data_IF_431935318203
#
_entry.id   IF_431935318203
#
_cell.length_a   1.000
_cell.length_b   1.000
_cell.length_c   1.000
_cell.angle_alpha   90.00
_cell.angle_beta   90.00
_cell.angle_gamma   90.00
#
_symmetry.space_group_name_H-M   'P 1'
#
loop_
_entity.id
_entity.type
_entity.pdbx_description
1 polymer ?
#
# COMPACT_ATOMS: atom_id res chain seq x y z
N UNK A 1 14.09 -16.23 8.47
CA UNK A 1 14.96 -17.61 8.37
C UNK A 1 15.38 -17.60 6.44
N UNK A 2 14.60 -17.33 5.04
CA UNK A 2 15.43 -17.33 4.05
C UNK A 2 16.68 -16.86 3.54
N UNK A 3 17.10 -15.89 4.16
CA UNK A 3 18.07 -14.76 4.19
C UNK A 3 19.51 -15.53 4.72
N UNK A 4 18.91 -16.19 6.25
CA UNK A 4 20.26 -16.58 6.99
C UNK A 4 20.96 -17.96 5.75
N UNK A 5 20.10 -18.28 5.20
CA UNK A 5 20.52 -19.29 4.62
C UNK A 5 21.83 -18.86 3.81
N UNK A 6 21.34 -17.95 3.14
CA UNK A 6 21.92 -17.06 2.06
C UNK A 6 23.19 -16.16 2.75
N UNK A 7 23.68 -16.35 3.68
CA UNK A 7 24.72 -15.42 4.41
C UNK A 7 23.19 -13.66 4.37
N UNK A 8 23.80 -13.45 5.65
CA UNK A 8 23.73 -11.94 6.02
C UNK A 8 24.45 -10.97 6.70
N UNK A 9 24.68 -9.84 5.83
CA UNK A 9 25.67 -9.01 6.42
C UNK A 9 24.87 -8.30 7.99
N UNK A 10 26.18 -8.19 8.44
CA UNK A 10 26.30 -7.64 9.60
C UNK A 10 25.00 -5.82 9.56
N UNK A 11 25.01 -5.60 9.02
CA UNK A 11 24.63 -4.62 8.14
C UNK A 11 23.12 -4.32 8.53
N UNK A 12 22.93 -5.55 7.85
CA UNK A 12 21.53 -6.00 7.18
C UNK A 12 20.56 -6.53 8.19
N UNK A 13 21.58 -7.39 9.25
CA UNK A 13 20.92 -7.77 10.14
C UNK A 13 20.54 -6.81 11.33
N UNK A 14 21.38 -5.97 11.65
CA UNK A 14 21.67 -5.09 12.45
C UNK A 14 20.28 -3.44 12.19
N UNK A 15 19.74 -3.80 10.87
CA UNK A 15 18.89 -2.61 10.27
C UNK A 15 17.53 -3.22 11.66
N UNK A 16 17.23 -3.86 11.81
CA UNK A 16 15.71 -4.50 12.55
C UNK A 16 15.95 -3.63 14.20
N UNK A 17 17.08 -3.27 14.56
CA UNK A 17 17.60 -2.49 15.48
C UNK A 17 17.00 -0.92 15.56
N UNK A 18 17.65 -0.58 14.55
CA UNK A 18 16.92 0.60 14.02
C UNK A 18 16.02 1.25 13.74
N UNK A 19 14.94 0.49 13.24
CA UNK A 19 13.93 0.32 12.96
C UNK A 19 12.87 0.35 14.10
N UNK A 20 13.19 -0.87 15.41
CA UNK A 20 13.05 -0.90 16.38
C UNK A 20 13.16 0.09 17.32
N UNK A 21 13.93 0.81 17.50
CA UNK A 21 14.49 2.16 18.05
C UNK A 21 13.76 3.41 17.55
N UNK A 22 13.79 3.57 16.59
CA UNK A 22 12.66 4.35 15.73
C UNK A 22 11.28 4.63 16.38
N UNK A 23 10.34 3.22 16.46
CA UNK A 23 9.45 3.35 17.58
C UNK A 23 9.24 3.33 18.53
N UNK A 24 10.10 3.18 19.58
CA UNK A 24 10.63 3.62 20.58
C UNK A 24 10.44 5.39 20.94
N UNK A 25 11.73 5.88 19.88
CA UNK A 25 11.65 7.58 19.94
C UNK A 25 10.42 8.37 19.81
N UNK A 26 9.51 7.20 18.81
CA UNK A 26 8.10 8.19 18.64
C UNK A 26 7.18 8.07 19.89
N UNK A 27 7.02 6.63 20.08
CA UNK A 27 6.40 6.31 21.75
C UNK A 27 6.96 7.29 22.84
N UNK A 28 8.16 7.90 22.78
CA UNK A 28 8.64 8.66 24.02
C UNK A 28 8.21 10.16 23.75
N UNK A 29 8.15 10.28 22.18
CA UNK A 29 8.13 12.02 22.24
C UNK A 29 6.53 12.44 21.76
N UNK A 30 6.19 11.54 21.28
CA UNK A 30 4.90 11.43 20.47
C UNK A 30 3.64 11.23 21.17
N UNK A 31 3.94 9.85 22.05
CA UNK A 31 3.35 9.23 22.47
C UNK A 31 2.36 8.33 21.22
N UNK A 32 2.82 7.66 20.11
CA UNK A 32 3.02 6.69 19.02
C UNK A 32 2.61 5.18 19.77
N UNK A 33 1.84 4.56 19.66
CA UNK A 33 1.43 3.79 20.45
C UNK A 33 1.12 2.59 19.31
N UNK A 34 0.84 2.66 17.36
CA UNK A 34 0.44 2.00 16.90
C UNK A 34 1.43 2.35 15.56
N UNK A 35 2.13 0.97 15.29
CA UNK A 35 2.54 1.54 13.75
C UNK A 35 2.21 0.51 12.73
N UNK A 36 1.97 0.63 11.60
CA UNK A 36 1.82 0.46 10.34
C UNK A 36 2.97 -0.12 9.22
N UNK A 37 2.37 -1.11 8.95
CA UNK A 37 3.60 -1.50 7.74
C UNK A 37 3.13 -2.82 6.58
N UNK A 38 3.84 -3.11 5.04
CA UNK A 38 3.19 -4.05 4.81
C UNK A 38 3.82 -5.07 5.24
N UNK A 39 3.36 -6.46 5.06
CA UNK A 39 3.27 -7.78 5.39
C UNK A 39 4.44 -8.53 5.75
N UNK A 40 5.39 -7.43 5.02
CA UNK A 40 7.27 -7.97 5.46
C UNK A 40 7.42 -7.33 6.29
N UNK A 41 7.14 -6.74 6.78
CA UNK A 41 7.39 -5.55 8.20
C UNK A 41 7.02 -5.94 9.27
N UNK A 42 6.14 -7.44 9.76
CA UNK A 42 5.90 -7.94 10.64
C UNK A 42 7.40 -7.68 11.88
N UNK A 43 8.08 -8.49 11.36
CA UNK A 43 9.10 -8.61 12.17
C UNK A 43 9.92 -8.02 12.92
N UNK A 44 10.07 -6.47 12.18
CA UNK A 44 10.65 -5.17 12.40
C UNK A 44 9.86 -4.49 13.64
N UNK A 45 8.41 -4.29 12.81
CA UNK A 45 7.09 -3.84 13.95
C UNK A 45 7.94 -4.46 15.79
N UNK A 46 7.34 -5.72 15.72
CA UNK A 46 6.93 -6.51 16.63
C UNK A 46 8.43 -6.40 17.46
N UNK A 47 9.54 -6.10 16.90
CA UNK A 47 10.66 -6.09 17.45
C UNK A 47 11.05 -4.53 18.02
N UNK A 48 10.15 -3.08 17.66
CA UNK A 48 9.66 -2.14 18.00
C UNK A 48 8.71 -2.37 19.50
N UNK A 49 7.93 -3.02 19.33
CA UNK A 49 6.75 -3.16 20.37
C UNK A 49 7.56 -3.77 21.34
N UNK A 50 8.25 -4.89 21.42
CA UNK A 50 9.14 -5.74 22.28
C UNK A 50 10.27 -4.46 22.83
N UNK A 51 10.89 -3.61 22.35
CA UNK A 51 11.75 -2.78 23.05
C UNK A 51 10.74 -1.66 23.59
N UNK A 52 9.72 -1.38 23.37
CA UNK A 52 9.35 -0.08 24.42
C UNK A 52 8.49 -0.71 25.39
N UNK A 53 7.79 -2.04 25.31
CA UNK A 53 7.95 -3.10 26.80
C UNK A 53 9.08 -3.48 27.77
N UNK A 54 9.85 -3.15 27.05
CA UNK A 54 11.07 -3.73 27.82
C UNK A 54 12.09 -2.52 28.47
N UNK A 55 11.59 -1.56 28.12
CA UNK A 55 12.55 0.15 27.83
C UNK A 55 11.77 0.63 28.84
N UNK A 56 10.30 0.94 28.28
CA UNK A 56 9.39 1.91 28.90
C UNK A 56 8.29 1.21 30.37
N UNK A 57 8.05 -0.22 29.56
CA UNK A 57 6.76 -1.00 30.51
C UNK A 57 5.70 -0.54 29.75
N UNK A 58 5.81 0.10 28.49
CA UNK A 58 4.57 -0.02 27.99
C UNK A 58 3.78 -0.82 27.15
N UNK A 59 2.55 -0.39 26.31
CA UNK A 59 2.17 -1.29 25.45
C UNK A 59 1.61 -0.33 24.42
N UNK A 60 1.97 -1.35 23.21
CA UNK A 60 2.14 -0.64 21.46
C UNK A 60 1.72 -1.58 20.54
N UNK A 61 1.40 -1.58 19.43
CA UNK A 61 0.50 -2.51 18.54
C UNK A 61 1.14 -2.03 17.00
N UNK A 62 0.63 -3.11 16.63
CA UNK A 62 1.54 -4.18 15.01
C UNK A 62 -0.36 -3.90 14.55
N UNK A 63 -0.25 -3.22 13.01
CA UNK A 63 -1.05 -3.57 11.78
C UNK A 63 -0.50 -3.60 10.58
N UNK A 64 -0.53 -4.77 10.12
CA UNK A 64 0.25 -4.56 9.14
C UNK A 64 -0.75 -4.71 7.43
N UNK A 65 -0.57 -4.48 6.54
CA UNK A 65 -1.38 -4.83 5.57
C UNK A 65 -1.28 -5.67 3.84
N UNK A 66 -2.31 -6.60 3.66
CA UNK A 66 -1.75 -7.89 3.04
C UNK A 66 -0.66 -6.84 1.80
N UNK A 67 0.00 -7.96 1.45
CA UNK A 67 0.39 -7.97 -0.04
C UNK A 67 -0.44 -7.84 -1.22
N UNK A 68 -0.56 -6.50 -1.89
CA UNK A 68 -1.25 -6.89 -2.74
C UNK A 68 -0.76 -7.55 -4.00
N UNK A 69 -2.15 -8.44 -4.94
CA UNK A 69 -1.52 -9.39 -6.07
C UNK A 69 -2.74 -8.83 -6.66
N UNK A 70 -2.75 -9.51 -8.16
CA UNK A 70 -4.05 -9.51 -9.49
C UNK A 70 -4.47 -10.43 -9.40
N UNK A 71 -5.96 -10.65 -9.88
CA UNK A 71 -6.35 -11.95 -10.27
C UNK A 71 -5.62 -13.04 -10.84
N UNK A 72 -4.14 -12.50 -11.77
CA UNK A 72 -3.70 -13.21 -12.33
C UNK A 72 -2.18 -13.66 -11.69
N UNK A 73 -2.06 -13.55 -10.55
CA UNK A 73 -0.98 -14.22 -9.52
C UNK A 73 -0.30 -13.10 -9.49
N UNK A 74 -0.16 -11.56 -10.32
CA UNK A 74 1.38 -10.88 -10.08
C UNK A 74 0.90 -9.93 -9.46
N UNK A 75 2.21 -9.40 -8.55
CA UNK A 75 2.37 -8.61 -7.76
C UNK A 75 1.79 -7.51 -8.19
N UNK A 76 1.24 -6.34 -7.58
CA UNK A 76 0.39 -5.41 -8.02
C UNK A 76 2.04 -4.34 -8.17
N UNK A 77 1.09 -3.38 -8.87
CA UNK A 77 2.88 -2.33 -9.42
C UNK A 77 3.93 -3.23 -10.24
N UNK A 78 4.05 -3.96 -10.43
CA UNK A 78 4.90 -4.24 -11.55
C UNK A 78 4.17 -4.62 -13.35
N UNK A 79 4.39 -3.55 -14.24
CA UNK A 79 4.09 -3.55 -15.72
C UNK A 79 5.04 -4.54 -15.67
N UNK A 80 5.03 -4.48 -17.60
CA UNK A 80 5.92 -5.26 -18.75
C UNK A 80 6.61 -3.59 -18.52
N UNK A 81 6.37 -2.85 -18.40
CA UNK A 81 7.31 -1.32 -18.72
C UNK A 81 7.96 -1.34 -17.29
N UNK A 82 7.68 -2.08 -16.40
CA UNK A 82 8.88 -1.77 -15.05
C UNK A 82 7.12 -1.55 -13.74
N UNK A 83 7.96 -0.34 -13.21
CA UNK A 83 8.07 0.33 -11.84
C UNK A 83 6.57 1.26 -12.41
N UNK A 84 5.09 1.23 -11.72
CA UNK A 84 4.61 2.75 -12.02
C UNK A 84 5.15 3.63 -10.98
N UNK A 85 5.28 4.98 -11.22
CA UNK A 85 5.90 5.61 -10.01
C UNK A 85 4.87 6.79 -10.14
N UNK A 86 4.96 7.64 -8.71
CA UNK A 86 4.20 8.76 -8.55
C UNK A 86 4.78 9.81 -8.97
N UNK A 87 6.10 10.22 -9.55
CA UNK A 87 7.14 10.89 -9.77
C UNK A 87 6.19 11.41 -11.27
N UNK A 88 5.75 12.38 -11.87
CA UNK A 88 5.40 12.84 -12.98
C UNK A 88 6.20 12.64 -14.21
N UNK A 89 7.73 13.03 -13.96
CA UNK A 89 8.82 12.76 -14.70
C UNK A 89 8.99 11.64 -15.63
N UNK A 90 8.74 10.44 -14.37
CA UNK A 90 8.63 9.08 -14.49
C UNK A 90 8.31 8.32 -14.77
N UNK A 91 6.84 8.53 -14.44
CA UNK A 91 5.46 7.94 -15.37
C UNK A 91 4.80 9.11 -15.31
N UNK A 92 4.56 9.60 -16.85
CA UNK A 92 3.47 10.70 -17.32
C UNK A 92 2.19 10.35 -16.39
N UNK A 93 1.65 11.26 -16.12
CA UNK A 93 -0.05 11.15 -15.39
C UNK A 93 -0.90 10.60 -16.79
N UNK A 94 -0.64 10.49 -17.77
CA UNK A 94 -1.56 9.64 -18.89
C UNK A 94 -1.22 8.26 -18.38
N UNK A 95 0.39 7.66 -18.32
CA UNK A 95 0.78 6.47 -17.92
C UNK A 95 0.10 6.41 -17.01
N UNK A 96 -0.24 6.76 -15.58
CA UNK A 96 -0.62 6.56 -14.32
C UNK A 96 -1.78 6.38 -14.77
N UNK A 97 -2.74 7.48 -15.27
CA UNK A 97 -3.66 6.97 -15.13
C UNK A 97 -4.38 5.51 -16.29
N UNK A 98 -3.48 5.17 -17.46
CA UNK A 98 -3.68 4.27 -17.90
C UNK A 98 -3.76 2.98 -16.94
N UNK A 99 -2.67 3.26 -16.24
CA UNK A 99 -2.47 1.56 -15.72
C UNK A 99 -3.68 1.57 -15.10
N UNK A 100 -4.38 2.94 -14.31
CA UNK A 100 -5.11 1.71 -13.49
C UNK A 100 -6.88 2.10 -13.94
N UNK A 101 -7.19 2.10 -14.92
CA UNK A 101 -8.45 2.43 -15.79
C UNK A 101 -8.16 0.99 -16.40
N UNK A 102 -6.93 0.60 -16.47
CA UNK A 102 -6.77 -0.99 -17.29
C UNK A 102 -7.14 -1.69 -16.36
N UNK A 103 -7.31 -1.69 -15.05
CA UNK A 103 -7.24 -2.73 -13.93
C UNK A 103 -8.67 -4.00 -14.33
N UNK A 104 -8.49 -5.17 -13.72
CA UNK A 104 -9.06 -6.18 -14.56
C UNK A 104 -10.61 -6.09 -14.00
N UNK A 105 -11.44 -6.52 -14.23
CA UNK A 105 -12.88 -6.25 -13.38
C UNK A 105 -13.01 -7.12 -12.59
N UNK A 106 -12.18 -8.21 -12.08
CA UNK A 106 -11.79 -8.95 -11.16
C UNK A 106 -11.30 -8.07 -9.83
N UNK A 107 -10.26 -6.78 -10.32
CA UNK A 107 -9.38 -6.58 -9.52
C UNK A 107 -10.03 -5.48 -8.74
N UNK A 108 -10.79 -4.47 -9.87
CA UNK A 108 -11.20 -3.42 -9.36
C UNK A 108 -12.18 -2.90 -8.37
N UNK A 109 -12.62 -4.44 -7.77
CA UNK A 109 -13.66 -3.78 -6.93
C UNK A 109 -12.94 -3.73 -5.20
N UNK A 110 -11.72 -4.39 -5.90
CA UNK A 110 -10.50 -4.78 -4.07
C UNK A 110 -9.80 -3.36 -4.49
N UNK A 111 -9.24 -3.11 -5.97
CA UNK A 111 -8.81 -0.94 -5.86
C UNK A 111 -9.00 -0.82 -5.34
N UNK A 112 -10.67 -0.25 -5.99
CA UNK A 112 -11.47 0.95 -5.14
C UNK A 112 -11.27 0.65 -3.68
N UNK A 113 -11.31 -0.01 -3.28
CA UNK A 113 -11.72 -0.13 -1.12
C UNK A 113 -10.26 0.05 -0.74
N UNK A 114 -8.99 -0.61 -1.69
CA UNK A 114 -7.66 -0.08 -0.86
C UNK A 114 -7.12 1.37 -1.59
N UNK A 115 -7.44 1.69 -2.29
CA UNK A 115 -6.47 2.65 -2.94
C UNK A 115 -7.68 4.25 -2.49
N UNK A 116 -8.86 3.97 -2.61
CA UNK A 116 -9.82 5.12 -2.94
C UNK A 116 -10.48 5.69 -1.42
N UNK A 117 -11.16 6.68 -1.31
CA UNK A 117 -11.71 7.35 0.20
C UNK A 117 -13.25 7.56 0.00
N UNK A 118 -13.44 6.53 -0.93
CA UNK A 118 -15.19 6.63 -1.43
C UNK A 118 -15.85 6.06 -0.32
N UNK A 119 -16.93 6.16 -0.36
CA UNK A 119 -17.92 5.91 1.07
C UNK A 119 -18.32 4.21 0.69
N UNK A 120 -19.02 3.28 1.69
CA UNK A 120 -19.47 2.34 1.35
C UNK A 120 -20.53 1.82 0.78
N UNK A 121 -21.29 2.82 0.22
CA UNK A 121 -22.49 2.53 -0.36
C UNK A 121 -21.83 3.04 -2.04
N UNK A 122 -21.14 4.38 -2.49
CA UNK A 122 -20.59 4.40 -3.59
C UNK A 122 -19.46 3.32 -4.03
N UNK A 123 -19.21 2.39 -2.78
CA UNK A 123 -18.38 0.97 -3.77
C UNK A 123 -19.36 -0.05 -4.01
N UNK A 124 -20.10 -0.15 -3.23
CA UNK A 124 -21.49 -1.06 -3.30
C UNK A 124 -21.85 -0.69 -4.55
N UNK A 125 -21.98 0.76 -4.93
CA UNK A 125 -23.06 0.68 -6.34
C UNK A 125 -21.73 0.47 -7.28
N UNK A 126 -20.70 0.54 -7.52
CA UNK A 126 -19.62 0.60 -8.10
C UNK A 126 -19.75 -1.07 -8.84
N UNK A 127 -19.51 -1.44 -7.64
CA UNK A 127 -19.45 -3.38 -7.84
C UNK A 127 -20.60 -4.01 -8.51
N UNK A 128 -21.81 -3.26 -8.48
CA UNK A 128 -22.78 -3.39 -9.25
C UNK A 128 -22.88 -2.85 -10.12
N UNK A 129 -22.22 -1.96 -10.98
CA UNK A 129 -21.92 -1.38 -11.98
C UNK A 129 -21.17 -2.49 -13.19
N UNK A 130 -20.20 -2.82 -11.96
CA UNK A 130 -19.38 -3.64 -13.11
C UNK A 130 -19.76 -5.27 -13.17
N UNK A 131 -20.63 -5.50 -12.27
CA UNK A 131 -21.64 -6.90 -12.45
C UNK A 131 -22.41 -6.74 -13.67
N UNK A 132 -23.53 -5.49 -13.83
CA UNK A 132 -24.47 -5.11 -14.40
C UNK A 132 -24.05 -4.82 -15.85
N UNK A 133 -23.02 -3.76 -15.99
CA UNK A 133 -23.15 -3.22 -17.06
C UNK A 133 -21.19 -3.10 -17.30
N UNK A 134 -20.67 -3.97 -16.68
CA UNK A 134 -18.96 -4.20 -17.20
C UNK A 134 -18.45 -3.32 -18.66
N UNK A 135 -18.99 -3.57 -19.49
CA UNK A 135 -18.49 -2.72 -21.05
C UNK A 135 -18.90 -1.31 -20.84
N UNK A 136 -19.09 -0.51 -19.73
CA UNK A 136 -19.48 1.01 -19.34
C UNK A 136 -17.76 1.26 -18.15
N UNK A 137 -17.34 0.04 -17.62
CA UNK A 137 -15.93 0.26 -17.10
C UNK A 137 -16.23 1.53 -15.84
N UNK A 138 -16.91 1.73 -15.49
CA UNK A 138 -17.45 2.69 -14.65
C UNK A 138 -17.13 2.43 -13.04
N UNK A 139 -16.49 1.60 -12.20
CA UNK A 139 -15.27 1.16 -11.67
C UNK A 139 -13.92 1.68 -12.03
N UNK A 140 -13.50 1.35 -12.76
CA UNK A 140 -12.47 1.50 -13.08
C UNK A 140 -12.09 3.12 -13.56
N UNK A 141 -12.92 3.75 -14.50
CA UNK A 141 -12.71 5.36 -14.32
C UNK A 141 -12.37 5.96 -13.24
N UNK A 142 -13.73 5.38 -12.16
CA UNK A 142 -13.60 6.03 -10.92
C UNK A 142 -12.30 6.07 -10.27
N UNK A 143 -11.91 5.06 -10.13
CA UNK A 143 -10.42 4.36 -9.51
C UNK A 143 -9.29 5.30 -10.46
N UNK A 144 -9.47 5.20 -11.80
CA UNK A 144 -8.33 6.08 -12.09
C UNK A 144 -8.38 7.51 -12.22
N UNK A 145 -9.64 8.11 -12.58
CA UNK A 145 -9.48 9.65 -12.09
C UNK A 145 -9.59 9.94 -10.80
N UNK A 146 -9.89 9.18 -9.66
CA UNK A 146 -9.66 9.67 -7.98
C UNK A 146 -8.15 9.48 -7.63
N UNK A 147 -7.70 8.61 -8.02
CA UNK A 147 -6.46 8.46 -7.47
C UNK A 147 -5.38 9.30 -8.22
N UNK A 148 -5.33 9.50 -9.82
CA UNK A 148 -4.56 10.57 -10.77
C UNK A 148 -4.86 11.50 -10.00
N UNK A 149 -6.01 12.08 -10.00
CA UNK A 149 -6.57 13.67 -9.28
C UNK A 149 -5.62 13.50 -7.69
N UNK A 150 -5.36 12.77 -6.88
CA UNK A 150 -5.15 13.04 -5.58
C UNK A 150 -3.09 12.64 -5.74
N UNK A 151 -2.53 11.74 -7.15
CA UNK A 151 -1.22 12.33 -7.41
C UNK A 151 -1.00 13.73 -7.82
N UNK A 152 -1.42 13.48 -9.03
CA UNK A 152 -1.20 14.57 -9.85
C UNK A 152 -1.87 15.57 -9.79
N UNK A 153 -3.05 16.33 -9.42
CA UNK A 153 -3.85 17.07 -9.11
C UNK A 153 -4.85 17.33 -10.12
N UNK A 154 -6.09 18.11 -9.94
CA UNK A 154 -7.00 18.03 -11.00
C UNK A 154 -6.84 18.39 -12.35
N UNK A 155 -6.08 19.55 -12.81
CA UNK A 155 -5.12 19.62 -14.16
C UNK A 155 -4.42 18.67 -15.18
N UNK A 156 -3.74 17.57 -14.25
CA UNK A 156 -3.44 16.38 -15.33
C UNK A 156 -4.58 15.63 -16.16
N UNK A 157 -5.64 15.92 -15.02
CA UNK A 157 -6.71 15.00 -15.80
C UNK A 157 -7.83 15.57 -17.02
N UNK A 158 -7.57 16.78 -17.16
CA UNK A 158 -7.94 17.62 -18.29
C UNK A 158 -7.55 16.83 -19.88
#
# INVERSE_FOLDING_TARGET
KSRLEGGLSYTEFSYMLLQAYDFLQLYRREGVTLQLGGSDQWGNITAGIELIRRTEGGDAHALTCPLLTTAAGTKFGKTEAGAVWLDAERTSPYRFYQFWINTDDRDVGQMVRFFTLLDHGEIEALDRATRERPEAREAQRTLARDVTRRVHGADALR
#
